data_IF_621545659944
#
_entry.id   IF_621545659944
#
_cell.length_a   1.000
_cell.length_b   1.000
_cell.length_c   1.000
_cell.angle_alpha   90.00
_cell.angle_beta   90.00
_cell.angle_gamma   90.00
#
_symmetry.space_group_name_H-M   'P 1'
#
loop_
_entity.id
_entity.type
_entity.pdbx_description
1 polymer ?
#
# COMPACT_ATOMS: atom_id res chain seq x y z
N UNK A 1 -49.58 -61.48 1.17
CA UNK A 1 -48.81 -60.70 2.23
C UNK A 1 -46.76 -60.59 1.55
N UNK A 2 -46.73 -59.91 1.22
CA UNK A 2 -46.33 -58.33 1.23
C UNK A 2 -45.19 -58.14 2.95
N UNK A 3 -44.53 -56.85 2.55
CA UNK A 3 -44.04 -56.81 3.68
C UNK A 3 -42.51 -57.35 4.09
N UNK A 4 -41.30 -57.13 3.66
CA UNK A 4 -40.07 -56.97 4.20
C UNK A 4 -39.46 -56.71 2.93
N UNK A 5 -38.99 -56.18 2.07
CA UNK A 5 -37.42 -55.88 1.30
C UNK A 5 -37.13 -54.19 0.83
N UNK A 6 -37.62 -53.24 1.60
CA UNK A 6 -37.81 -52.07 0.96
C UNK A 6 -37.07 -50.77 2.00
N UNK A 7 -36.16 -51.79 3.27
CA UNK A 7 -35.79 -50.96 4.06
C UNK A 7 -34.26 -51.11 4.26
N UNK A 8 -33.39 -52.01 3.60
CA UNK A 8 -32.23 -52.48 3.28
C UNK A 8 -31.38 -51.97 2.18
N UNK A 9 -32.08 -51.26 1.00
CA UNK A 9 -31.28 -50.81 -0.19
C UNK A 9 -31.41 -49.13 0.13
N UNK A 10 -32.07 -48.54 0.60
CA UNK A 10 -32.10 -47.15 1.26
C UNK A 10 -30.91 -46.82 1.89
N UNK A 11 -30.25 -47.43 2.83
CA UNK A 11 -28.87 -47.37 3.91
C UNK A 11 -27.44 -46.85 3.30
N UNK A 12 -26.87 -48.27 1.92
CA UNK A 12 -26.05 -47.88 1.07
C UNK A 12 -25.81 -47.12 0.01
N UNK A 13 -27.30 -46.40 -0.63
CA UNK A 13 -27.25 -45.09 -1.10
C UNK A 13 -26.96 -43.75 -0.76
N UNK A 14 -26.52 -43.61 0.62
CA UNK A 14 -26.20 -42.57 1.20
C UNK A 14 -24.32 -42.60 1.55
N UNK A 15 -23.68 -43.46 1.31
CA UNK A 15 -22.40 -43.42 1.98
C UNK A 15 -21.54 -43.08 0.13
N UNK A 16 -22.09 -42.40 -0.57
CA UNK A 16 -21.26 -41.65 -1.49
C UNK A 16 -21.82 -40.26 -1.91
N UNK A 17 -22.54 -39.87 -1.00
CA UNK A 17 -22.47 -38.22 -1.24
C UNK A 17 -21.26 -37.50 -1.38
N UNK A 18 -20.52 -37.73 -2.69
CA UNK A 18 -19.39 -36.74 -3.35
C UNK A 18 -20.11 -35.53 -2.82
N UNK A 19 -18.77 -34.93 -2.05
CA UNK A 19 -18.82 -33.35 -2.25
C UNK A 19 -18.85 -32.87 -3.45
N UNK A 20 -20.42 -32.16 -4.01
CA UNK A 20 -20.59 -31.32 -5.20
C UNK A 20 -20.04 -30.33 -5.08
N UNK A 21 -18.45 -30.60 -5.06
CA UNK A 21 -17.76 -29.19 -5.61
C UNK A 21 -18.60 -27.86 -6.35
N UNK A 22 -19.20 -27.29 -5.54
CA UNK A 22 -20.05 -26.42 -6.24
C UNK A 22 -18.87 -24.99 -7.03
N UNK A 23 -18.08 -25.68 -7.82
CA UNK A 23 -16.92 -24.85 -8.48
C UNK A 23 -17.72 -23.90 -9.12
N UNK A 24 -17.91 -22.42 -7.99
CA UNK A 24 -18.37 -21.43 -9.05
C UNK A 24 -17.46 -21.43 -10.08
N UNK A 25 -17.66 -21.30 -11.53
CA UNK A 25 -16.47 -21.48 -12.32
C UNK A 25 -16.80 -19.72 -12.63
N UNK A 26 -15.67 -19.03 -12.16
CA UNK A 26 -15.38 -17.83 -11.91
C UNK A 26 -15.25 -16.75 -13.84
N UNK A 27 -16.23 -16.58 -13.81
CA UNK A 27 -16.28 -15.74 -15.02
C UNK A 27 -15.16 -14.32 -15.16
N UNK A 28 -14.39 -14.67 -16.00
CA UNK A 28 -13.48 -13.90 -15.81
C UNK A 28 -13.26 -12.16 -16.20
N UNK A 29 -13.45 -11.51 -15.14
CA UNK A 29 -13.62 -10.00 -15.78
C UNK A 29 -12.33 -9.65 -16.72
N UNK A 30 -13.35 -8.95 -17.89
CA UNK A 30 -12.04 -8.56 -19.32
C UNK A 30 -11.36 -7.20 -18.44
N UNK A 31 -9.94 -7.50 -19.19
CA UNK A 31 -9.07 -5.89 -19.39
C UNK A 31 -9.88 -4.64 -19.40
N UNK A 32 -10.36 -3.66 -18.69
CA UNK A 32 -10.49 -2.82 -18.68
C UNK A 32 -9.82 -1.14 -19.46
N UNK A 33 -10.42 -0.32 -19.77
CA UNK A 33 -9.74 0.75 -20.82
C UNK A 33 -8.48 1.21 -19.42
N UNK A 34 -7.72 2.11 -19.87
CA UNK A 34 -6.72 2.92 -19.19
C UNK A 34 -8.01 4.35 -19.22
N UNK A 35 -7.51 5.20 -18.20
CA UNK A 35 -8.11 6.45 -18.02
C UNK A 35 -6.78 7.37 -18.43
N UNK A 36 -6.15 7.56 -18.73
CA UNK A 36 -5.15 8.41 -18.68
C UNK A 36 -5.32 9.23 -20.28
N UNK A 37 -5.83 8.14 -20.89
CA UNK A 37 -6.16 9.43 -22.44
C UNK A 37 -6.75 10.40 -22.25
N UNK A 38 -8.41 9.76 -21.61
CA UNK A 38 -9.07 11.07 -21.67
C UNK A 38 -8.52 12.28 -20.25
N UNK A 39 -8.04 12.06 -19.73
CA UNK A 39 -7.39 12.85 -18.59
C UNK A 39 -6.45 13.72 -19.06
N UNK A 40 -5.63 13.27 -20.07
CA UNK A 40 -4.66 14.14 -20.75
C UNK A 40 -5.10 15.25 -21.26
N UNK A 41 -6.33 15.41 -21.76
CA UNK A 41 -6.98 16.78 -22.39
C UNK A 41 -6.77 17.69 -21.17
N UNK A 42 -7.47 17.32 -20.10
CA UNK A 42 -8.13 17.95 -19.17
C UNK A 42 -6.81 18.83 -18.12
N UNK A 43 -5.86 17.96 -18.04
CA UNK A 43 -4.43 18.69 -17.64
C UNK A 43 -4.21 19.94 -18.48
N UNK A 44 -4.56 20.47 -19.65
CA UNK A 44 -4.11 21.58 -19.95
C UNK A 44 -4.96 22.47 -20.20
N UNK A 45 -6.55 22.87 -19.88
CA UNK A 45 -7.29 23.23 -19.63
C UNK A 45 -7.61 24.28 -18.34
N UNK A 46 -6.67 23.66 -17.08
CA UNK A 46 -7.16 24.27 -15.87
C UNK A 46 -6.03 25.38 -15.98
N UNK A 47 -6.61 26.21 -14.70
CA UNK A 47 -5.82 27.88 -14.64
C UNK A 47 -3.92 27.24 -13.88
N UNK A 48 -3.21 27.79 -14.78
CA UNK A 48 -1.86 26.89 -14.61
C UNK A 48 -1.65 27.45 -12.80
N UNK A 49 -1.91 28.63 -12.66
CA UNK A 49 -1.48 28.55 -10.91
C UNK A 49 -2.32 27.74 -10.07
N UNK A 50 -3.34 26.89 -10.67
CA UNK A 50 -4.40 26.04 -9.77
C UNK A 50 -3.38 24.57 -9.41
N UNK A 51 -3.80 24.86 -8.02
CA UNK A 51 -3.34 22.92 -6.97
C UNK A 51 -3.90 22.03 -7.90
N UNK A 52 -2.84 21.10 -8.51
CA UNK A 52 -3.39 19.78 -9.08
C UNK A 52 -2.66 18.52 -7.99
N UNK A 53 -3.33 17.68 -8.68
CA UNK A 53 -2.48 16.23 -8.12
C UNK A 53 -2.18 16.59 -6.29
N UNK A 54 -3.68 17.10 -5.74
CA UNK A 54 -3.04 16.96 -4.54
C UNK A 54 -2.85 16.09 -3.37
N UNK A 55 -1.94 15.59 -2.72
CA UNK A 55 -2.16 14.68 -2.08
C UNK A 55 -0.80 14.76 -0.61
N UNK A 56 -1.35 13.97 0.37
CA UNK A 56 -0.81 14.32 1.86
C UNK A 56 -0.23 12.48 2.44
N UNK A 57 0.52 12.89 2.84
CA UNK A 57 1.60 12.06 3.47
C UNK A 57 1.75 12.07 4.95
N UNK A 58 1.97 11.65 5.97
CA UNK A 58 2.67 11.56 7.49
C UNK A 58 4.20 11.95 7.31
N UNK A 59 4.23 13.22 8.26
CA UNK A 59 5.62 13.64 8.25
C UNK A 59 6.10 13.60 9.53
N UNK A 60 6.39 12.59 10.23
CA UNK A 60 6.77 12.89 11.93
C UNK A 60 5.33 13.08 12.56
N UNK A 61 5.84 13.07 13.67
CA UNK A 61 4.98 12.96 15.16
C UNK A 61 3.95 13.95 15.17
N UNK A 62 2.51 13.67 14.66
CA UNK A 62 1.28 15.10 14.68
C UNK A 62 1.88 16.15 13.65
N UNK A 63 2.41 15.70 12.89
CA UNK A 63 2.59 16.79 11.52
C UNK A 63 1.83 15.86 10.20
N UNK A 64 1.65 16.74 9.54
CA UNK A 64 1.16 16.50 7.91
C UNK A 64 2.14 16.84 6.44
N UNK A 65 2.50 16.06 5.71
CA UNK A 65 3.13 16.98 4.55
C UNK A 65 1.93 16.86 3.00
N UNK A 66 1.54 18.33 2.55
CA UNK A 66 1.25 18.63 1.63
C UNK A 66 1.54 18.83 0.54
N UNK A 67 1.71 18.06 -0.44
CA UNK A 67 2.27 18.30 -1.85
C UNK A 67 1.19 18.25 -3.50
N UNK A 68 1.12 19.14 -3.61
CA UNK A 68 0.52 19.40 -5.32
C UNK A 68 1.73 20.23 -6.00
N UNK A 69 0.84 20.07 -7.41
CA UNK A 69 1.81 20.51 -8.99
C UNK A 69 0.78 21.63 -9.48
N UNK A 70 1.73 22.91 -9.61
CA UNK A 70 1.10 23.80 -10.52
C UNK A 70 1.77 24.09 -11.69
N UNK A 71 1.67 24.14 -13.30
CA UNK A 71 2.15 24.25 -14.18
C UNK A 71 2.68 26.15 -14.27
N UNK A 72 2.62 26.98 -13.31
CA UNK A 72 3.13 27.92 -12.90
C UNK A 72 3.98 28.22 -11.73
N UNK A 73 4.66 28.94 -11.50
CA UNK A 73 5.83 28.90 -10.42
C UNK A 73 4.46 29.78 -9.46
N UNK A 74 3.79 29.11 -8.27
CA UNK A 74 3.49 29.73 -7.12
C UNK A 74 3.95 29.26 -5.54
N UNK A 75 4.03 30.57 -4.92
CA UNK A 75 4.36 30.20 -3.48
C UNK A 75 3.67 28.98 -2.65
N UNK A 76 4.92 27.95 -2.17
CA UNK A 76 4.88 27.19 -1.85
C UNK A 76 4.46 27.08 -0.13
N UNK A 77 2.82 27.66 0.06
CA UNK A 77 2.23 28.20 1.45
C UNK A 77 0.74 27.40 1.25
N UNK A 78 0.69 26.28 2.59
CA UNK A 78 -0.36 26.16 2.73
C UNK A 78 -0.72 27.12 3.98
N UNK A 79 -2.00 27.15 4.17
CA UNK A 79 -2.85 27.92 4.88
C UNK A 79 -4.17 26.78 5.65
N UNK A 80 -3.99 26.86 6.61
CA UNK A 80 -5.17 25.62 7.10
C UNK A 80 -5.69 26.09 8.84
N UNK A 81 -6.99 25.30 8.83
CA UNK A 81 -8.10 25.37 10.48
C UNK A 81 -8.58 24.82 10.61
N UNK A 82 -9.52 24.61 12.04
CA UNK A 82 -10.40 23.56 11.95
C UNK A 82 -11.86 23.97 11.82
N UNK A 83 -11.64 24.99 10.57
CA UNK A 83 -13.23 25.47 9.95
C UNK A 83 -13.20 25.70 8.61
N UNK A 84 -13.82 25.56 7.80
CA UNK A 84 -13.94 25.91 6.38
C UNK A 84 -14.13 27.14 6.14
N UNK A 85 -12.91 27.48 5.51
CA UNK A 85 -12.81 28.97 4.86
C UNK A 85 -12.32 30.49 6.05
N UNK A 86 -12.14 29.21 7.15
CA UNK A 86 -11.67 30.22 8.56
C UNK A 86 -9.60 29.42 9.04
N UNK A 87 -9.14 29.88 8.19
CA UNK A 87 -7.50 29.41 8.19
C UNK A 87 -6.26 30.18 9.32
N UNK A 88 -6.68 29.91 10.38
CA UNK A 88 -5.84 30.35 11.24
C UNK A 88 -4.41 30.20 11.45
N UNK A 89 -3.91 29.20 10.54
CA UNK A 89 -2.45 28.45 10.72
C UNK A 89 -1.85 28.68 8.96
N UNK A 90 -0.34 29.35 8.95
CA UNK A 90 -0.01 28.84 7.61
C UNK A 90 1.46 28.67 8.29
N UNK A 91 2.06 27.65 7.08
CA UNK A 91 3.36 26.98 6.45
C UNK A 91 3.94 27.33 4.99
N UNK A 92 4.88 27.84 5.28
CA UNK A 92 5.94 27.71 4.26
C UNK A 92 6.99 25.90 4.13
N UNK A 93 7.02 25.95 2.69
CA UNK A 93 7.48 24.65 2.34
C UNK A 93 9.02 25.25 1.07
N UNK A 94 8.88 23.95 0.39
CA UNK A 94 9.55 24.05 -0.98
C UNK A 94 9.03 23.48 -1.89
N UNK A 95 9.66 24.29 -3.29
CA UNK A 95 9.15 23.64 -4.70
C UNK A 95 10.38 22.79 -5.32
N UNK A 96 10.17 21.97 -6.12
CA UNK A 96 10.99 20.94 -6.94
C UNK A 96 10.30 21.14 -8.21
N UNK A 97 11.28 20.67 -9.38
CA UNK A 97 10.87 20.55 -10.78
C UNK A 97 11.81 19.44 -10.89
N UNK A 98 11.51 18.65 -11.68
CA UNK A 98 12.16 17.73 -12.62
C UNK A 98 12.01 17.32 -14.10
N UNK A 99 13.48 17.22 -14.20
CA UNK A 99 13.26 16.52 -15.88
C UNK A 99 13.68 15.21 -16.33
N UNK A 100 13.42 15.16 -17.20
CA UNK A 100 12.72 13.21 -17.72
C UNK A 100 12.92 13.25 -18.96
N UNK A 101 14.22 12.78 -19.52
CA UNK A 101 14.41 13.07 -21.21
C UNK A 101 14.12 14.02 -22.10
N UNK A 102 12.91 14.40 -22.47
CA UNK A 102 11.88 15.41 -23.19
C UNK A 102 10.94 15.98 -22.70
N UNK A 103 10.77 15.81 -20.95
CA UNK A 103 9.28 15.79 -20.62
C UNK A 103 9.59 16.52 -19.45
N UNK A 104 9.49 17.83 -19.46
CA UNK A 104 9.71 18.73 -17.79
C UNK A 104 8.05 18.43 -16.58
N UNK A 105 8.54 18.42 -15.63
CA UNK A 105 7.52 18.28 -14.69
C UNK A 105 6.54 19.90 -14.44
N UNK A 106 5.49 19.76 -14.11
CA UNK A 106 5.03 21.31 -13.50
C UNK A 106 5.67 21.71 -12.16
N UNK A 107 5.74 22.61 -11.62
CA UNK A 107 6.32 23.21 -9.99
C UNK A 107 5.63 22.20 -9.29
N UNK A 108 6.62 21.12 -8.05
CA UNK A 108 6.21 20.53 -7.28
C UNK A 108 6.25 21.31 -6.10
N UNK A 109 5.45 21.46 -5.42
CA UNK A 109 5.20 22.14 -4.16
C UNK A 109 5.24 21.11 -2.77
N UNK A 110 5.70 21.49 -2.07
CA UNK A 110 6.02 20.59 -0.21
C UNK A 110 6.01 21.20 0.58
N UNK A 111 5.10 21.25 1.46
CA UNK A 111 4.91 21.87 2.74
C UNK A 111 4.20 20.72 3.98
N UNK A 112 5.25 20.65 4.97
CA UNK A 112 4.99 19.96 6.63
C UNK A 112 4.09 21.20 7.15
N UNK A 113 2.57 20.74 7.50
CA UNK A 113 2.07 21.55 8.76
C UNK A 113 1.78 20.58 10.06
N UNK A 114 1.80 21.56 11.09
CA UNK A 114 1.27 21.13 12.18
C UNK A 114 2.40 21.69 13.55
N UNK A 115 2.35 21.58 14.43
CA UNK A 115 1.74 19.90 15.15
C UNK A 115 0.17 20.03 14.98
N UNK A 116 -0.33 18.88 14.58
CA UNK A 116 -2.31 18.68 14.52
C UNK A 116 -2.20 18.60 15.53
N UNK A 117 -3.55 18.20 15.84
CA UNK A 117 -4.53 17.39 16.53
C UNK A 117 -4.78 16.49 16.30
N UNK A 118 -4.78 15.32 16.77
CA UNK A 118 -5.28 13.46 16.39
C UNK A 118 -6.96 13.81 15.92
N UNK A 119 -7.08 13.03 15.31
CA UNK A 119 -8.72 12.36 15.17
C UNK A 119 -9.36 14.26 14.66
N UNK A 120 -8.80 14.85 14.01
CA UNK A 120 -9.28 16.04 14.00
C UNK A 120 -9.36 16.83 12.24
N UNK A 121 -10.42 17.24 11.54
CA UNK A 121 -10.72 17.63 10.60
C UNK A 121 -9.96 18.83 10.13
N UNK A 122 -8.82 18.78 9.58
CA UNK A 122 -8.57 20.08 9.16
C UNK A 122 -9.12 20.88 7.68
N UNK A 123 -9.48 21.68 7.24
CA UNK A 123 -9.41 22.33 6.18
C UNK A 123 -8.65 23.27 5.94
N UNK A 124 -7.86 23.35 4.73
CA UNK A 124 -6.46 24.09 3.86
C UNK A 124 -6.84 24.45 2.54
N UNK A 125 -5.70 25.03 1.98
CA UNK A 125 -5.75 25.70 0.57
C UNK A 125 -4.17 25.89 0.37
N UNK A 126 -3.80 25.38 -0.65
CA UNK A 126 -2.55 25.56 -1.22
C UNK A 126 -2.03 26.72 -1.94
N UNK A 127 -0.70 27.44 -2.03
CA UNK A 127 -0.26 28.08 -2.63
C UNK A 127 -1.28 29.64 -2.49
N UNK A 128 -1.75 29.80 -3.91
CA UNK A 128 -2.31 30.80 -3.60
C UNK A 128 -4.00 31.20 -2.77
N UNK A 129 -4.26 32.35 -2.34
CA UNK A 129 -5.87 32.28 -2.52
C UNK A 129 -7.05 32.19 -2.61
N UNK A 130 -6.36 31.71 -4.46
CA UNK A 130 -7.69 31.48 -5.19
C UNK A 130 -7.59 30.19 -5.59
N UNK A 131 -6.79 29.31 -4.74
CA UNK A 131 -6.44 27.81 -4.68
C UNK A 131 -8.32 27.09 -4.13
N UNK A 132 -8.72 26.24 -4.40
CA UNK A 132 -9.69 24.69 -4.05
C UNK A 132 -9.48 25.28 -2.76
N UNK A 133 -10.75 25.35 -1.42
CA UNK A 133 -10.63 24.17 -0.30
C UNK A 133 -10.51 22.88 -0.03
N UNK A 134 -9.66 22.17 0.35
CA UNK A 134 -9.64 20.55 0.39
C UNK A 134 -9.64 20.78 1.97
N UNK A 135 -9.82 19.39 2.61
CA UNK A 135 -9.96 19.27 3.85
C UNK A 135 -9.30 17.59 4.04
N UNK A 136 -8.78 17.46 5.19
CA UNK A 136 -8.18 16.09 5.29
C UNK A 136 -8.74 15.93 7.04
N UNK A 137 -8.67 14.73 7.88
CA UNK A 137 -8.67 14.05 8.95
C UNK A 137 -7.33 13.60 9.50
N UNK A 138 -6.99 13.97 10.42
CA UNK A 138 -5.51 13.30 11.31
C UNK A 138 -6.00 12.16 11.44
N UNK A 139 -4.65 10.75 11.78
CA UNK A 139 -5.29 9.77 12.33
C UNK A 139 -5.55 9.76 13.92
N UNK A 140 -6.35 8.73 14.61
CA UNK A 140 -6.32 9.04 15.99
C UNK A 140 -5.31 8.76 16.53
N UNK A 141 -5.03 9.32 17.76
CA UNK A 141 -3.72 9.64 18.73
C UNK A 141 -3.49 7.82 18.93
N UNK A 142 -4.88 6.72 19.10
CA UNK A 142 -4.92 5.26 19.71
C UNK A 142 -5.54 4.80 19.02
N UNK A 143 -5.59 3.06 18.93
CA UNK A 143 -6.70 2.00 18.86
C UNK A 143 -8.20 2.57 19.16
N UNK A 144 -8.63 2.22 17.91
CA UNK A 144 -8.76 1.48 16.82
C UNK A 144 -8.03 2.24 15.84
N UNK A 145 -7.22 2.14 14.96
CA UNK A 145 -6.88 2.45 13.48
C UNK A 145 -7.21 1.23 12.51
N UNK A 146 -7.78 1.98 11.24
CA UNK A 146 -7.95 1.29 10.08
C UNK A 146 -6.87 1.67 8.86
N UNK A 147 -6.19 0.69 8.09
CA UNK A 147 -5.46 1.08 6.99
C UNK A 147 -6.33 0.04 6.02
N UNK A 148 -6.23 0.76 4.55
CA UNK A 148 -5.87 0.63 3.36
C UNK A 148 -5.07 0.03 3.05
N UNK A 149 -5.07 -0.93 2.72
CA UNK A 149 -3.20 -1.57 1.96
C UNK A 149 -3.73 -1.95 0.00
N UNK A 150 -3.16 -1.16 -0.67
CA UNK A 150 -3.33 -1.95 -2.20
C UNK A 150 -2.25 -1.28 -2.48
N UNK A 151 -1.57 -2.79 -3.40
CA UNK A 151 -0.54 -2.50 -4.21
C UNK A 151 -0.56 -2.11 -5.74
N UNK A 152 0.30 -1.72 -6.76
CA UNK A 152 0.43 -2.27 -8.55
C UNK A 152 -1.26 -1.35 -8.41
N UNK A 153 -1.42 0.07 -8.09
CA UNK A 153 -2.88 0.52 -8.68
C UNK A 153 -2.84 0.64 -10.34
N UNK A 154 -2.17 1.22 -10.64
CA UNK A 154 -1.91 2.12 -11.91
C UNK A 154 -3.21 2.93 -12.45
N UNK A 155 -3.77 2.59 -13.49
CA UNK A 155 -4.63 4.21 -13.86
C UNK A 155 -5.51 3.18 -14.91
N UNK A 156 -6.26 2.18 -14.70
CA UNK A 156 -7.14 1.99 -15.84
C UNK A 156 -9.02 1.35 -14.76
N UNK A 157 -9.60 1.31 -15.41
CA UNK A 157 -11.23 1.43 -14.76
C UNK A 157 -11.44 0.95 -13.56
N UNK A 158 -10.22 -0.77 -13.29
CA UNK A 158 -10.22 -1.39 -12.13
C UNK A 158 -9.67 -0.54 -11.32
N UNK A 159 -8.39 0.48 -11.27
CA UNK A 159 -8.06 1.33 -10.17
C UNK A 159 -8.97 2.07 -9.86
N UNK A 160 -9.77 2.80 -10.92
CA UNK A 160 -11.23 3.34 -10.34
C UNK A 160 -12.05 2.41 -9.07
N UNK A 161 -11.77 1.94 -9.33
CA UNK A 161 -13.01 0.17 -9.00
C UNK A 161 -12.45 0.15 -7.38
N UNK A 162 -11.29 -0.41 -7.39
CA UNK A 162 -10.38 -0.44 -6.17
C UNK A 162 -10.43 1.01 -5.14
N UNK A 163 -10.18 2.06 -5.71
CA UNK A 163 -10.06 3.17 -5.13
C UNK A 163 -11.32 3.37 -4.72
N UNK A 164 -12.45 3.57 -5.18
CA UNK A 164 -14.32 3.47 -4.50
C UNK A 164 -14.41 2.46 -3.85
N UNK A 165 -13.77 1.41 -3.55
CA UNK A 165 -13.65 0.49 -2.68
C UNK A 165 -13.12 0.74 -1.59
N UNK A 166 -12.17 1.29 -1.47
CA UNK A 166 -10.87 2.22 -0.40
C UNK A 166 -11.65 3.15 -0.10
N UNK A 167 -12.60 4.08 -0.32
CA UNK A 167 -13.31 5.34 -0.18
C UNK A 167 -14.50 5.27 0.85
N UNK A 168 -14.73 3.64 0.56
CA UNK A 168 -16.22 3.16 1.31
C UNK A 168 -15.68 2.80 2.58
N UNK A 169 -14.52 2.52 2.49
CA UNK A 169 -14.00 1.50 4.14
C UNK A 169 -13.60 2.13 4.91
N UNK A 170 -13.79 3.86 4.85
CA UNK A 170 -13.41 4.88 5.93
C UNK A 170 -12.47 4.47 6.65
N UNK A 171 -11.01 4.21 5.54
CA UNK A 171 -9.84 3.87 6.06
C UNK A 171 -9.44 5.62 6.99
N UNK A 172 -8.29 5.20 7.77
CA UNK A 172 -7.73 6.22 8.15
C UNK A 172 -6.17 7.06 7.73
N UNK A 173 -5.02 5.96 6.91
CA UNK A 173 -3.75 5.86 6.25
C UNK A 173 -4.20 4.54 5.19
N UNK A 174 -3.56 4.99 3.68
CA UNK A 174 -3.14 4.12 3.44
C UNK A 174 -2.08 3.66 3.07
N UNK A 175 -1.74 2.98 2.80
CA UNK A 175 -0.18 2.11 2.79
C UNK A 175 -0.54 1.21 1.21
N UNK A 176 0.92 1.63 0.18
CA UNK A 176 0.78 1.07 -1.09
C UNK A 176 2.34 0.29 -1.12
N UNK A 177 2.54 -1.13 -1.30
CA UNK A 177 3.45 -1.50 -1.24
C UNK A 177 4.37 -0.80 -3.12
N UNK A 178 4.31 -0.28 -3.42
CA UNK A 178 4.97 0.20 -4.85
C UNK A 178 3.87 -0.33 -6.18
N UNK A 179 4.76 0.52 -7.25
CA UNK A 179 4.08 0.28 -8.22
C UNK A 179 2.72 0.99 -8.74
N UNK A 180 3.05 2.81 -8.51
CA UNK A 180 2.05 3.52 -8.37
C UNK A 180 1.43 3.37 -9.25
N UNK A 181 2.14 4.63 -10.58
CA UNK A 181 1.49 4.72 -11.98
C UNK A 181 1.44 3.94 -12.85
N UNK A 182 2.28 3.28 -13.18
CA UNK A 182 2.65 2.69 -14.35
C UNK A 182 2.98 3.34 -15.40
N UNK A 183 3.90 4.59 -15.18
CA UNK A 183 4.14 5.92 -16.49
C UNK A 183 5.15 5.01 -16.95
N UNK A 184 5.99 4.36 -16.56
CA UNK A 184 6.79 3.20 -17.31
C UNK A 184 7.84 4.23 -18.38
N UNK A 185 8.38 5.21 -17.69
CA UNK A 185 9.35 6.60 -18.11
C UNK A 185 8.28 7.39 -19.27
N UNK A 186 7.26 6.85 -19.54
CA UNK A 186 6.00 8.01 -20.31
C UNK A 186 5.28 9.29 -19.13
N UNK A 187 6.40 9.95 -18.67
CA UNK A 187 5.90 10.94 -17.49
C UNK A 187 4.49 11.26 -17.36
N UNK A 188 3.99 12.13 -18.51
CA UNK A 188 2.51 12.63 -18.35
C UNK A 188 1.60 11.93 -17.39
N UNK A 189 1.69 10.69 -17.63
CA UNK A 189 1.25 9.24 -16.72
C UNK A 189 1.54 9.47 -15.21
N UNK A 190 2.30 9.91 -14.82
CA UNK A 190 2.67 10.51 -13.37
C UNK A 190 1.31 11.44 -13.31
N UNK A 191 1.22 12.60 -13.97
CA UNK A 191 0.34 13.85 -13.86
C UNK A 191 -0.89 13.41 -13.82
N UNK A 192 -1.50 12.15 -15.01
CA UNK A 192 -3.00 11.67 -14.57
C UNK A 192 -3.43 11.02 -13.56
N UNK A 193 -1.85 9.89 -13.41
CA UNK A 193 -2.42 9.45 -11.82
C UNK A 193 -2.11 10.18 -10.49
N UNK A 194 -1.52 11.15 -10.55
CA UNK A 194 -1.60 12.18 -9.74
C UNK A 194 -3.01 13.22 -9.72
N UNK A 195 -3.93 13.30 -10.72
CA UNK A 195 -5.10 13.70 -11.09
C UNK A 195 -6.33 12.79 -10.34
N UNK A 196 -6.11 11.33 -10.90
CA UNK A 196 -6.79 10.02 -10.53
C UNK A 196 -7.10 8.99 -8.83
N UNK A 197 -5.81 9.92 -8.15
CA UNK A 197 -5.77 9.67 -7.00
C UNK A 197 -6.23 11.01 -5.75
N UNK A 198 -6.27 12.27 -6.18
CA UNK A 198 -6.44 13.33 -5.68
C UNK A 198 -7.52 13.54 -4.80
N UNK A 199 -8.18 13.03 -5.48
CA UNK A 199 -9.95 13.23 -4.41
C UNK A 199 -10.10 12.17 -3.33
N UNK A 200 -8.86 11.18 -3.02
CA UNK A 200 -8.51 10.59 -2.10
C UNK A 200 -7.07 11.14 -0.84
N UNK A 201 -6.32 11.11 -1.84
CA UNK A 201 -5.15 11.52 -1.30
C UNK A 201 -4.82 12.96 -0.73
N UNK A 202 -6.17 13.68 -1.30
CA UNK A 202 -5.63 14.92 -0.43
C UNK A 202 -6.48 14.44 0.77
N UNK A 203 -7.37 13.75 0.96
CA UNK A 203 -8.16 13.56 2.43
C UNK A 203 -7.84 12.94 3.39
N UNK A 204 -6.70 11.83 2.89
CA UNK A 204 -6.17 10.93 4.00
C UNK A 204 -4.86 10.56 3.53
N UNK A 205 -3.75 10.48 4.85
CA UNK A 205 -2.37 10.02 4.16
C UNK A 205 -2.22 8.69 3.53
N UNK A 206 -1.57 8.86 2.35
CA UNK A 206 -1.11 7.80 2.00
C UNK A 206 0.56 7.29 2.07
N UNK A 207 1.13 6.26 2.42
CA UNK A 207 2.68 6.19 2.64
C UNK A 207 2.86 4.93 1.72
N UNK A 208 3.73 5.72 1.00
CA UNK A 208 4.25 4.46 -0.63
C UNK A 208 5.89 4.05 -0.60
N UNK A 209 5.61 2.99 -0.67
CA UNK A 209 7.28 2.81 -1.26
C UNK A 209 7.16 2.67 -3.04
N UNK A 210 8.50 2.58 -3.06
CA UNK A 210 8.92 2.03 -4.36
C UNK A 210 8.44 0.50 -5.01
N UNK A 211 7.95 0.76 -6.25
CA UNK A 211 8.11 -0.56 -7.29
C UNK A 211 8.93 -0.93 -8.47
N UNK A 212 9.25 -1.97 -8.96
CA UNK A 212 10.34 -1.71 -10.07
C UNK A 212 9.78 -0.58 -11.13
N UNK A 213 8.30 -0.74 -11.55
CA UNK A 213 7.80 0.55 -12.26
C UNK A 213 8.31 2.09 -11.97
N UNK A 214 8.64 2.10 -10.66
CA UNK A 214 9.30 3.51 -10.34
C UNK A 214 10.53 3.54 -10.82
N UNK A 215 11.42 2.39 -11.14
CA UNK A 215 12.69 2.68 -11.39
C UNK A 215 13.23 3.70 -12.48
N UNK A 216 12.36 3.38 -13.54
CA UNK A 216 12.27 4.17 -14.58
C UNK A 216 13.66 5.00 -15.21
N UNK A 217 14.76 4.03 -15.28
CA UNK A 217 15.89 4.54 -15.94
C UNK A 217 16.19 3.92 -17.20
N UNK A 218 16.66 4.99 -18.32
CA UNK A 218 17.18 4.27 -19.35
C UNK A 218 18.60 4.73 -19.91
N UNK A 219 18.98 3.59 -20.16
CA UNK A 219 20.68 3.67 -19.84
C UNK A 219 20.96 4.63 -21.48
N UNK A 220 22.00 5.48 -20.65
CA UNK A 220 22.79 6.83 -21.93
C UNK A 220 21.63 7.83 -21.99
N UNK A 221 20.84 7.83 -21.44
CA UNK A 221 19.45 9.22 -21.87
C UNK A 221 18.66 9.32 -20.44
N UNK A 222 18.63 8.83 -19.31
CA UNK A 222 17.88 8.82 -18.11
C UNK A 222 18.56 7.89 -17.33
N UNK A 223 19.90 8.12 -16.39
CA UNK A 223 20.62 7.17 -15.56
C UNK A 223 20.03 7.05 -13.89
N UNK A 224 19.59 8.27 -14.04
CA UNK A 224 19.10 8.58 -12.24
C UNK A 224 17.86 7.78 -12.22
N UNK A 225 17.80 6.17 -11.52
CA UNK A 225 16.08 6.11 -10.87
C UNK A 225 15.55 6.34 -10.41
N UNK A 226 14.17 6.30 -9.91
CA UNK A 226 13.28 6.59 -8.85
C UNK A 226 13.27 8.42 -9.14
N UNK A 227 13.99 8.95 -10.25
CA UNK A 227 13.44 10.09 -10.34
C UNK A 227 12.17 10.91 -9.95
N UNK A 228 11.41 10.09 -10.60
CA UNK A 228 10.14 10.83 -10.70
C UNK A 228 9.03 10.84 -9.52
N UNK A 229 9.43 9.32 -8.56
CA UNK A 229 9.32 9.13 -7.64
C UNK A 229 9.85 9.87 -6.29
N UNK A 230 10.99 10.09 -6.21
CA UNK A 230 11.68 10.83 -5.45
C UNK A 230 11.44 12.32 -5.47
N UNK A 231 10.65 12.80 -6.64
CA UNK A 231 10.29 13.99 -7.10
C UNK A 231 8.82 14.53 -6.55
N UNK A 232 8.10 13.25 -6.59
CA UNK A 232 6.58 13.75 -6.31
C UNK A 232 6.11 13.17 -4.87
N UNK A 233 6.61 12.13 -4.34
CA UNK A 233 6.31 11.08 -3.39
C UNK A 233 7.77 11.33 -2.01
N UNK A 234 7.58 12.54 -1.85
CA UNK A 234 8.46 12.48 -0.87
C UNK A 234 7.89 11.97 0.74
N UNK A 235 8.40 11.47 1.57
CA UNK A 235 8.31 10.38 2.19
C UNK A 235 8.86 10.55 4.04
N UNK A 236 8.56 10.29 5.15
CA UNK A 236 9.32 10.81 6.14
C UNK A 236 10.66 10.21 6.22
N UNK A 237 11.47 9.96 5.72
CA UNK A 237 12.46 9.39 5.59
C UNK A 237 13.91 9.78 6.45
N UNK A 238 13.67 11.15 6.36
CA UNK A 238 14.54 12.06 7.38
C UNK A 238 13.69 11.94 8.75
N UNK A 239 12.72 12.14 9.19
CA UNK A 239 12.53 11.63 9.95
C UNK A 239 12.64 10.23 11.38
N UNK A 240 13.07 9.53 9.96
CA UNK A 240 12.86 7.95 10.52
C UNK A 240 14.27 8.06 10.72
N UNK A 241 15.12 9.01 10.37
CA UNK A 241 16.97 8.93 10.10
C UNK A 241 17.44 7.66 9.20
N UNK A 242 16.61 7.62 8.15
CA UNK A 242 16.91 7.09 6.54
C UNK A 242 17.52 8.25 5.78
N UNK A 243 18.95 7.29 4.95
CA UNK A 243 19.44 8.28 4.46
C UNK A 243 18.56 8.39 2.81
N UNK A 244 17.86 7.79 2.49
CA UNK A 244 17.05 7.60 1.34
C UNK A 244 15.18 7.94 1.56
N UNK A 245 14.36 8.34 0.46
CA UNK A 245 13.26 8.13 0.49
C UNK A 245 12.59 6.87 0.05
N UNK A 246 13.72 5.71 -0.39
CA UNK A 246 12.88 4.64 -0.79
C UNK A 246 12.82 3.68 -0.05
N UNK A 247 13.37 3.67 1.19
CA UNK A 247 13.05 3.08 2.51
C UNK A 247 13.28 3.86 3.81
N UNK A 248 11.93 3.73 4.51
CA UNK A 248 12.40 5.06 5.71
C UNK A 248 10.72 3.70 6.91
N UNK A 249 10.72 4.60 7.84
CA UNK A 249 9.87 4.09 8.85
C UNK A 249 8.68 5.56 9.46
N UNK A 250 7.59 4.86 9.61
CA UNK A 250 6.76 5.77 10.94
C UNK A 250 6.32 5.21 11.74
N UNK A 251 5.47 6.11 12.82
CA UNK A 251 4.65 5.63 13.72
C UNK A 251 3.48 6.24 13.67
N UNK A 252 2.68 5.51 13.82
CA UNK A 252 0.92 6.05 13.86
C UNK A 252 -0.14 4.95 14.68
N UNK A 253 -0.40 5.93 16.18
CA UNK A 253 -2.19 4.98 16.62
C UNK A 253 -1.70 3.97 17.33
N UNK A 254 -0.04 3.34 18.08
CA UNK A 254 0.67 2.41 18.08
C UNK A 254 1.29 1.20 17.21
N UNK A 255 1.23 1.53 15.81
CA UNK A 255 2.19 1.13 14.64
C UNK A 255 2.80 1.40 14.48
N UNK A 256 4.19 0.90 14.77
CA UNK A 256 5.27 1.05 13.73
C UNK A 256 5.56 0.36 12.42
N UNK A 257 5.53 1.17 11.15
CA UNK A 257 5.79 0.58 10.25
C UNK A 257 6.70 0.77 9.56
N UNK A 258 7.47 -0.16 8.51
CA UNK A 258 8.46 -0.40 8.38
C UNK A 258 8.13 -0.22 6.63
N UNK A 259 9.15 0.88 5.42
CA UNK A 259 8.87 0.91 4.69
C UNK A 259 9.79 0.32 3.54
N UNK A 260 10.53 -0.80 3.32
CA UNK A 260 11.74 -1.33 2.90
C UNK A 260 11.82 -1.43 1.19
N UNK A 261 12.76 -0.29 0.54
CA UNK A 261 12.74 -0.72 -0.83
C UNK A 261 13.36 -2.02 -1.28
N UNK A 262 12.50 -2.51 -2.17
CA UNK A 262 12.71 -4.07 -2.85
C UNK A 262 14.08 -3.52 -3.98
N UNK A 263 14.11 -2.51 -4.76
CA UNK A 263 14.84 -2.29 -6.12
C UNK A 263 15.96 -1.58 -5.66
N UNK A 264 16.03 -0.93 -3.95
CA UNK A 264 17.29 -0.46 -4.13
C UNK A 264 18.94 -1.62 -2.72
N UNK A 265 19.85 -1.09 -3.25
CA UNK A 265 20.48 -2.38 -2.30
C UNK A 265 20.14 -2.63 -0.46
N UNK A 266 20.36 -3.91 -0.57
CA UNK A 266 19.71 -4.56 0.66
C UNK A 266 20.57 -5.45 1.08
N UNK A 267 21.75 -6.02 0.73
CA UNK A 267 22.64 -7.00 0.94
C UNK A 267 23.03 -5.86 2.46
N UNK A 268 24.39 -6.89 3.27
CA UNK A 268 24.06 -7.07 4.99
C UNK A 268 25.47 -5.30 4.96
N UNK A 269 25.58 -5.03 3.91
CA UNK A 269 26.55 -3.31 4.26
C UNK A 269 26.25 -2.71 3.37
N UNK A 270 24.62 -2.37 2.81
CA UNK A 270 24.07 -1.46 2.23
C UNK A 270 23.32 -0.58 3.34
N UNK A 271 22.94 0.85 2.95
CA UNK A 271 22.62 1.93 3.47
C UNK A 271 21.15 1.40 4.01
N UNK A 272 20.33 0.72 3.73
CA UNK A 272 18.87 -0.05 4.12
C UNK A 272 19.19 -1.05 4.93
N UNK A 273 20.08 -2.02 4.71
CA UNK A 273 20.12 -2.61 5.92
C UNK A 273 20.45 -2.74 7.28
N UNK A 274 21.92 -1.88 7.22
CA UNK A 274 22.08 -0.84 8.37
C UNK A 274 21.25 0.17 9.17
N UNK A 275 20.71 0.44 7.99
CA UNK A 275 19.33 1.57 8.61
C UNK A 275 18.45 0.49 9.47
N UNK A 276 17.94 -0.68 8.97
CA UNK A 276 16.78 -1.68 9.37
C UNK A 276 17.12 -1.76 10.98
N UNK A 277 18.62 -2.27 11.00
CA UNK A 277 18.95 -2.70 12.09
C UNK A 277 18.85 -1.94 13.21
N UNK A 278 19.58 -0.49 12.73
CA UNK A 278 19.32 0.94 13.73
C UNK A 278 17.78 1.33 14.29
N UNK A 279 16.84 0.51 12.84
CA UNK A 279 15.86 1.36 13.12
C UNK A 279 14.87 0.23 14.25
N UNK A 280 14.91 -0.78 13.65
CA UNK A 280 14.13 -2.19 14.40
C UNK A 280 14.95 -2.00 15.81
N UNK A 281 16.13 -2.02 16.07
CA UNK A 281 16.86 -1.33 17.81
C UNK A 281 15.80 -0.57 18.72
N UNK A 282 14.83 0.67 18.03
CA UNK A 282 14.40 1.53 18.56
C UNK A 282 13.29 1.56 19.32
N UNK A 283 12.73 0.55 18.11
CA UNK A 283 11.14 -0.08 18.45
C UNK A 283 10.85 -0.18 19.94
N UNK A 284 9.90 0.74 20.90
CA UNK A 284 9.19 -0.01 22.02
C UNK A 284 8.46 -0.50 22.03
N UNK A 285 7.90 -1.59 21.47
CA UNK A 285 6.96 -2.48 21.78
C UNK A 285 5.84 -1.86 22.99
N UNK A 286 6.01 -1.33 23.78
CA UNK A 286 5.05 -1.27 24.68
C UNK A 286 4.37 0.21 24.17
N UNK A 287 5.24 1.45 23.53
CA UNK A 287 4.64 2.54 22.60
C UNK A 287 3.90 1.89 21.55
N UNK A 288 4.49 1.23 20.64
CA UNK A 288 3.93 0.68 19.22
C UNK A 288 4.08 -0.97 19.79
N UNK A 289 2.77 -1.23 20.23
CA UNK A 289 2.94 -2.94 20.02
C UNK A 289 2.70 -3.42 18.82
N UNK A 290 2.15 -3.09 17.62
CA UNK A 290 2.12 -3.86 16.54
C UNK A 290 3.43 -3.04 15.22
N UNK A 291 4.25 -3.93 14.96
CA UNK A 291 5.30 -3.69 13.79
C UNK A 291 4.97 -4.66 12.53
N UNK A 292 4.64 -3.47 11.35
CA UNK A 292 4.43 -4.13 10.16
C UNK A 292 5.81 -3.84 9.15
N UNK A 293 5.44 -4.53 8.29
CA UNK A 293 6.49 -3.84 7.41
C UNK A 293 5.86 -3.71 5.39
N UNK A 294 6.25 -3.55 4.62
CA UNK A 294 6.11 -3.19 3.53
C UNK A 294 6.96 -3.63 2.14
N UNK A 295 7.10 -3.95 1.55
CA UNK A 295 8.15 -4.51 0.83
C UNK A 295 7.57 -4.24 -0.80
N UNK A 296 8.04 -4.30 -1.79
CA UNK A 296 7.49 -4.39 -2.73
C UNK A 296 7.20 -6.23 -3.59
N UNK A 297 8.65 -6.54 -4.15
CA UNK A 297 8.76 -8.09 -4.47
C UNK A 297 8.56 -9.00 -3.45
N UNK A 298 7.50 -9.97 -3.27
CA UNK A 298 7.33 -10.60 -2.12
C UNK A 298 8.36 -11.72 -2.04
N UNK A 299 8.59 -11.98 -0.80
CA UNK A 299 9.46 -13.21 -0.53
C UNK A 299 8.51 -14.43 -0.10
N UNK A 300 7.63 -14.45 -0.22
CA UNK A 300 7.00 -16.13 -0.63
C UNK A 300 5.98 -15.33 -1.53
N UNK A 301 5.84 -16.43 -2.22
CA UNK A 301 4.82 -16.10 -3.51
C UNK A 301 4.70 -17.38 -4.00
N UNK A 302 3.73 -17.98 -4.22
CA UNK A 302 3.17 -19.56 -4.77
C UNK A 302 2.60 -19.14 -6.66
N UNK A 303 2.34 -18.13 -6.69
CA UNK A 303 1.77 -17.47 -8.24
C UNK A 303 3.18 -17.83 -9.25
N UNK A 304 3.28 -18.32 -10.46
CA UNK A 304 4.10 -18.49 -11.25
C UNK A 304 4.23 -17.39 -11.64
N UNK A 305 4.37 -16.38 -11.58
CA UNK A 305 4.95 -14.87 -11.96
C UNK A 305 5.47 -14.53 -10.91
N UNK A 306 6.98 -13.87 -11.47
CA UNK A 306 7.79 -13.26 -10.30
C UNK A 306 8.26 -14.36 -9.78
N UNK A 307 8.55 -15.69 -9.87
CA UNK A 307 9.31 -17.09 -9.15
C UNK A 307 11.31 -16.75 -9.52
N UNK A 308 11.75 -16.67 -8.28
CA UNK A 308 13.08 -16.60 -8.89
C UNK A 308 13.68 -15.22 -8.53
N UNK A 309 13.09 -14.30 -8.72
CA UNK A 309 13.63 -12.71 -8.94
C UNK A 309 14.66 -12.53 -7.66
N UNK A 310 15.44 -12.04 -7.97
CA UNK A 310 17.10 -11.52 -7.39
C UNK A 310 16.19 -10.38 -5.95
N UNK A 311 15.68 -9.53 -6.46
CA UNK A 311 14.81 -9.17 -5.22
C UNK A 311 14.14 -9.72 -4.11
N UNK A 312 13.44 -10.52 -4.60
CA UNK A 312 12.30 -12.02 -3.89
C UNK A 312 13.31 -12.61 -3.06
N UNK A 313 14.53 -13.52 -3.74
CA UNK A 313 15.16 -14.33 -3.04
C UNK A 313 16.24 -13.34 -2.55
N UNK A 314 16.93 -12.44 -2.91
CA UNK A 314 17.71 -12.25 -2.26
C UNK A 314 17.75 -11.26 -0.79
N UNK A 315 16.68 -10.30 -1.19
CA UNK A 315 16.52 -9.37 -0.32
C UNK A 315 15.72 -10.14 1.13
N UNK A 316 14.67 -11.22 0.65
CA UNK A 316 14.52 -12.62 1.86
C UNK A 316 15.77 -13.07 2.64
N UNK A 317 16.79 -13.53 2.19
CA UNK A 317 17.88 -14.26 2.76
C UNK A 317 18.76 -13.35 3.36
N UNK A 318 18.75 -11.70 2.99
CA UNK A 318 19.16 -10.35 3.79
C UNK A 318 18.59 -10.11 5.19
N UNK A 319 17.35 -10.03 5.08
CA UNK A 319 16.62 -9.55 5.57
C UNK A 319 15.08 -9.92 6.66
N UNK A 320 15.06 -11.37 6.52
CA UNK A 320 14.07 -12.23 7.06
C UNK A 320 14.50 -12.76 8.61
N UNK A 321 15.75 -12.79 8.87
CA UNK A 321 16.27 -13.21 10.26
C UNK A 321 16.06 -12.01 11.22
N UNK A 322 16.01 -10.39 10.62
CA UNK A 322 16.09 -9.15 11.10
C UNK A 322 14.17 -9.12 11.55
N UNK A 323 13.55 -9.35 10.09
CA UNK A 323 12.18 -8.99 10.42
C UNK A 323 11.62 -10.21 11.49
N UNK A 324 12.01 -11.11 11.64
CA UNK A 324 11.84 -12.60 12.69
C UNK A 324 12.23 -12.14 13.55
N UNK A 325 13.47 -11.96 14.28
CA UNK A 325 14.05 -11.75 15.30
C UNK A 325 13.13 -10.36 16.11
N UNK A 326 12.78 -9.58 15.60
CA UNK A 326 11.84 -8.25 15.76
C UNK A 326 10.49 -9.00 16.02
N UNK A 327 9.67 -10.00 15.65
CA UNK A 327 8.53 -10.45 15.72
C UNK A 327 7.85 -9.23 15.16
N UNK A 328 8.23 -8.84 13.72
CA UNK A 328 7.33 -8.06 12.74
C UNK A 328 6.19 -9.02 12.49
N UNK A 329 4.96 -8.72 12.82
CA UNK A 329 3.48 -9.17 12.56
C UNK A 329 3.31 -9.62 11.55
N UNK A 330 3.20 -8.37 10.70
CA UNK A 330 2.41 -8.91 9.16
C UNK A 330 3.78 -8.14 7.76
N UNK A 331 3.55 -8.78 7.05
CA UNK A 331 4.52 -8.04 5.70
C UNK A 331 3.48 -7.61 4.83
N UNK A 332 3.57 -7.18 4.24
CA UNK A 332 2.69 -6.94 2.80
C UNK A 332 3.61 -6.65 1.67
N UNK A 333 3.05 -6.95 0.84
CA UNK A 333 3.73 -6.97 -0.59
C UNK A 333 2.90 -6.55 -1.97
N UNK A 334 3.43 -5.96 -2.92
CA UNK A 334 2.82 -6.01 -4.20
C UNK A 334 3.44 -6.82 -5.14
N UNK A 335 3.70 -5.95 -7.01
CA UNK A 335 4.26 -6.52 -7.75
C UNK A 335 3.51 -8.17 -8.20
N UNK A 336 3.14 -9.09 -7.83
CA UNK A 336 2.76 -10.06 -8.00
C UNK A 336 0.97 -9.78 -8.35
N UNK A 337 0.85 -9.40 -9.62
CA UNK A 337 -0.78 -8.83 -9.51
C UNK A 337 -1.98 -9.98 -9.18
N UNK A 338 -1.85 -10.40 -8.08
CA UNK A 338 -3.10 -11.24 -7.40
C UNK A 338 -3.33 -11.43 -5.90
N UNK A 339 -4.35 -11.94 -5.18
CA UNK A 339 -4.36 -11.62 -3.31
C UNK A 339 -3.68 -13.04 -3.61
N UNK A 340 -2.34 -12.84 -2.38
CA UNK A 340 -2.30 -14.12 -1.33
C UNK A 340 -1.99 -14.00 -0.17
N UNK A 341 -2.41 -15.18 0.85
CA UNK A 341 -1.92 -15.01 2.34
C UNK A 341 -1.54 -16.27 2.71
N UNK A 342 -0.29 -16.20 3.37
CA UNK A 342 0.94 -16.95 3.78
C UNK A 342 0.33 -17.07 5.41
N UNK A 343 0.05 -17.98 5.98
CA UNK A 343 0.57 -18.63 7.35
C UNK A 343 1.56 -17.78 7.94
N UNK A 344 1.93 -17.78 9.61
CA UNK A 344 3.17 -17.60 9.90
C UNK A 344 4.43 -18.28 9.37
N UNK A 345 5.11 -17.41 8.62
CA UNK A 345 6.14 -18.16 8.08
C UNK A 345 7.62 -17.84 8.83
N UNK A 346 8.45 -18.55 8.17
CA UNK A 346 9.61 -18.36 8.84
C UNK A 346 10.80 -19.22 8.08
N UNK A 347 11.59 -19.15 7.43
CA UNK A 347 12.69 -20.14 6.29
C UNK A 347 12.22 -21.24 5.70
N UNK A 348 10.88 -20.86 4.96
CA UNK A 348 9.94 -21.80 3.81
C UNK A 348 9.21 -22.88 4.87
N UNK A 349 9.29 -22.84 6.13
CA UNK A 349 7.92 -23.54 7.17
C UNK A 349 6.99 -22.86 8.15
N UNK A 350 6.18 -23.42 7.80
CA UNK A 350 5.29 -22.48 9.21
C UNK A 350 5.66 -22.27 10.34
N UNK A 351 5.79 -21.67 11.06
CA UNK A 351 6.59 -20.96 11.90
C UNK A 351 5.49 -19.96 12.84
N UNK A 352 5.19 -20.40 14.23
CA UNK A 352 4.10 -19.55 14.91
C UNK A 352 4.29 -18.34 15.38
N UNK A 353 5.62 -18.23 15.51
CA UNK A 353 6.45 -16.49 15.10
C UNK A 353 7.19 -15.95 14.21
N UNK A 354 7.02 -16.58 13.14
CA UNK A 354 7.06 -16.05 11.54
C UNK A 354 5.79 -14.79 11.07
N UNK A 355 6.33 -13.70 11.12
CA UNK A 355 5.31 -13.02 10.53
C UNK A 355 4.42 -13.69 9.53
N UNK A 356 3.18 -13.21 9.54
CA UNK A 356 2.28 -13.50 7.93
C UNK A 356 2.82 -12.47 7.25
N UNK A 357 2.78 -12.94 5.79
CA UNK A 357 3.10 -12.73 4.33
C UNK A 357 1.68 -12.31 3.76
N UNK A 358 1.20 -11.47 3.32
CA UNK A 358 0.34 -10.95 2.32
C UNK A 358 0.55 -10.32 0.88
N UNK A 359 0.16 -10.61 -0.09
CA UNK A 359 0.33 -10.48 -1.44
C UNK A 359 -0.53 -9.23 -1.60
N UNK A 360 -1.03 -7.90 -2.19
CA UNK A 360 -1.67 -7.56 -2.41
C UNK A 360 -1.76 -7.28 -3.76
N UNK A 361 -0.75 -6.87 -4.31
CA UNK A 361 -0.58 -6.37 -5.83
C UNK A 361 -1.25 -6.42 -6.83
N UNK A 362 -2.87 -6.47 -6.43
CA UNK A 362 -3.83 -7.01 -7.23
C UNK A 362 -4.44 -5.31 -7.46
N UNK A 363 -4.00 -4.07 -7.06
CA UNK A 363 -4.84 -2.80 -7.24
C UNK A 363 -5.33 -2.50 -8.64
N UNK A 364 -5.22 -3.08 -9.54
CA UNK A 364 -6.20 -3.03 -10.94
C UNK A 364 -4.87 -2.02 -11.90
N UNK A 365 -3.87 -2.43 -12.20
CA UNK A 365 -2.95 -2.26 -13.18
C UNK A 365 -3.19 -2.51 -14.55
N UNK A 366 -2.77 -2.05 -15.41
CA UNK A 366 -2.82 -2.20 -17.23
C UNK A 366 -2.53 -3.98 -17.38
N UNK A 367 -1.59 -4.39 -16.59
CA UNK A 367 -0.72 -5.58 -17.14
C UNK A 367 -2.04 -6.59 -16.54
N UNK A 368 -2.61 -6.79 -15.68
CA UNK A 368 -3.61 -7.46 -15.54
C UNK A 368 -3.05 -8.84 -14.37
N UNK A 369 -4.49 -9.24 -14.23
CA UNK A 369 -3.96 -10.19 -13.18
C UNK A 369 -3.01 -11.67 -13.66
N UNK A 370 -2.05 -11.65 -12.32
CA UNK A 370 -1.49 -13.08 -12.64
C UNK A 370 -2.46 -13.96 -12.10
N UNK A 371 -2.62 -15.38 -13.34
CA UNK A 371 -3.98 -16.25 -12.76
C UNK A 371 -3.17 -17.74 -12.65
N UNK A 372 -1.88 -17.80 -12.82
CA UNK A 372 -1.74 -19.32 -12.79
C UNK A 372 -0.35 -19.17 -11.21
N UNK A 373 -0.47 -20.74 -10.80
CA UNK A 373 -0.08 -21.12 -9.57
C UNK A 373 -0.06 -22.32 -9.73
N UNK A 374 1.17 -22.27 -8.38
CA UNK A 374 1.96 -23.92 -8.26
C UNK A 374 0.85 -25.02 -7.94
N UNK A 375 1.09 -25.88 -8.40
CA UNK A 375 0.70 -26.83 -7.74
C UNK A 375 1.01 -28.09 -7.86
N UNK A 376 0.36 -28.69 -6.47
CA UNK A 376 -0.46 -28.73 -5.39
C UNK A 376 0.05 -27.05 -4.59
N UNK A 377 -1.26 -26.39 -4.03
CA UNK A 377 -0.93 -25.36 -3.08
C UNK A 377 -0.01 -25.36 -1.82
N UNK A 378 1.40 -25.09 -2.14
CA UNK A 378 2.00 -24.88 -1.18
C UNK A 378 1.42 -24.71 0.66
N UNK A 379 1.31 -25.87 1.35
CA UNK A 379 0.92 -25.79 2.62
C UNK A 379 1.03 -24.67 3.40
N UNK A 380 2.59 -23.52 3.30
CA UNK A 380 2.45 -21.88 3.84
C UNK A 380 1.15 -21.01 3.15
N UNK A 381 0.62 -21.52 2.00
CA UNK A 381 -0.35 -20.70 1.58
C UNK A 381 -1.46 -20.92 2.09
N UNK A 382 -2.14 -19.91 2.33
CA UNK A 382 -3.44 -20.65 2.88
C UNK A 382 -4.67 -20.04 2.27
N UNK A 383 -4.36 -18.84 1.63
CA UNK A 383 -5.43 -18.56 0.77
C UNK A 383 -4.77 -17.24 -0.41
N UNK A 384 -5.13 -17.55 -1.83
CA UNK A 384 -4.70 -17.39 -2.79
C UNK A 384 -6.36 -17.35 -3.93
N UNK A 385 -6.01 -16.15 -4.47
CA UNK A 385 -6.98 -15.65 -5.81
C UNK A 385 -6.48 -14.34 -6.90
N UNK A 386 -6.34 -14.97 -7.93
CA UNK A 386 -6.73 -13.63 -9.04
C UNK A 386 -7.31 -13.29 -9.53
N UNK A 387 -7.83 -12.37 -8.21
CA UNK A 387 -8.90 -10.95 -8.39
C UNK A 387 -8.61 -9.46 -8.46
N UNK A 388 -8.95 -8.68 -8.36
CA UNK A 388 -8.83 -7.13 -8.29
C UNK A 388 -9.36 -7.09 -7.02
N UNK A 389 -8.40 -6.19 -6.27
CA UNK A 389 -9.26 -6.27 -4.88
C UNK A 389 -8.56 -4.85 -3.93
N UNK A 390 -8.23 -4.85 -2.67
CA UNK A 390 -7.66 -4.01 -1.82
C UNK A 390 -8.23 -4.95 -0.18
N UNK A 391 -7.11 -4.84 0.55
CA UNK A 391 -7.37 -5.23 2.19
C UNK A 391 -7.63 -3.85 3.14
N UNK A 392 -8.73 -4.26 4.35
CA UNK A 392 -7.99 -3.52 5.36
C UNK A 392 -7.60 -4.26 6.22
N UNK A 393 -6.23 -3.38 6.86
CA UNK A 393 -5.94 -4.18 8.48
C UNK A 393 -6.30 -2.42 9.43
N UNK A 394 -7.15 -3.59 10.02
CA UNK A 394 -8.10 -2.41 11.48
C UNK A 394 -7.17 -3.51 12.73
N UNK A 395 -6.53 -2.45 13.01
CA UNK A 395 -5.68 -2.61 14.69
C UNK A 395 -6.97 -2.50 15.49
N UNK A 396 -6.91 -2.98 16.35
CA UNK A 396 -8.60 -2.57 17.15
C UNK A 396 -7.69 -2.60 18.75
N UNK A 397 -6.77 -3.21 18.97
CA UNK A 397 -5.85 -2.83 20.45
C UNK A 397 -4.39 -3.13 20.09
N UNK A 398 -3.52 -3.48 20.96
CA UNK A 398 -2.38 -3.60 20.85
C UNK A 398 -1.91 -5.41 20.93
N UNK A 399 -2.89 -6.21 21.06
CA UNK A 399 -2.88 -7.53 20.59
C UNK A 399 -3.74 -8.41 19.67
N UNK A 400 -4.66 -7.32 19.45
CA UNK A 400 -5.67 -8.00 17.97
C UNK A 400 -5.97 -7.19 16.78
N UNK A 401 -5.60 -7.84 16.17
CA UNK A 401 -5.91 -6.71 15.00
C UNK A 401 -6.65 -7.88 13.56
N UNK A 402 -7.52 -7.30 12.52
CA UNK A 402 -8.05 -8.01 11.86
C UNK A 402 -7.59 -7.76 10.53
N UNK A 403 -7.47 -8.38 9.68
CA UNK A 403 -7.32 -8.13 8.07
C UNK A 403 -8.67 -9.14 7.34
N UNK A 404 -8.58 -8.15 6.37
CA UNK A 404 -9.70 -8.44 5.67
C UNK A 404 -9.53 -7.82 3.96
N UNK A 405 -9.94 -9.27 3.11
CA UNK A 405 -9.57 -8.70 1.92
C UNK A 405 -11.13 -8.85 0.60
N UNK A 406 -10.94 -7.39 0.14
CA UNK A 406 -12.25 -7.47 -0.76
C UNK A 406 -11.57 -7.29 -2.38
N UNK A 407 -12.64 -7.86 -3.10
CA UNK A 407 -12.59 -8.32 -4.44
C UNK A 407 -13.31 -6.87 -4.79
N UNK A 408 -12.74 -6.20 -5.78
CA UNK A 408 -13.76 -5.58 -6.53
C UNK A 408 -14.78 -6.35 -7.45
N UNK A 409 -15.39 -6.93 -7.91
CA UNK A 409 -16.38 -7.85 -8.44
C UNK A 409 -17.74 -8.13 -7.51
N UNK A 410 -17.66 -7.77 -6.50
CA UNK A 410 -18.61 -7.87 -5.87
C UNK A 410 -19.40 -6.07 -5.83
N UNK A 411 -20.47 -6.07 -5.70
CA UNK A 411 -20.93 -4.62 -6.03
C UNK A 411 -20.90 -4.04 -5.27
N UNK A 412 -20.30 -4.84 -3.38
CA UNK A 412 -20.49 -4.18 -2.16
C UNK A 412 -19.10 -4.71 -1.65
N UNK A 413 -18.44 -4.35 -0.67
CA UNK A 413 -16.71 -5.18 -0.42
C UNK A 413 -17.46 -6.15 1.24
N UNK A 414 -17.77 -7.20 -0.08
CA UNK A 414 -17.71 -8.25 0.92
C UNK A 414 -16.72 -8.67 1.02
N UNK A 415 -15.71 -8.94 2.90
CA UNK A 415 -15.11 -10.04 2.72
C UNK A 415 -14.29 -11.16 2.07
N UNK A 416 -13.76 -11.11 1.30
CA UNK A 416 -13.40 -12.72 0.51
C UNK A 416 -12.36 -13.36 1.22
N UNK A 417 -11.59 -13.24 1.85
CA UNK A 417 -10.95 -13.59 3.09
C UNK A 417 -10.73 -12.63 4.42
N UNK A 418 -10.91 -13.74 5.53
CA UNK A 418 -11.16 -12.51 6.75
C UNK A 418 -9.96 -13.42 7.62
N UNK A 419 -8.89 -13.08 8.24
CA UNK A 419 -8.45 -13.49 9.82
C UNK A 419 -8.07 -12.22 11.08
N UNK A 420 -8.25 -13.11 11.86
CA UNK A 420 -7.86 -12.46 13.21
C UNK A 420 -6.28 -12.80 13.52
N UNK A 421 -5.18 -11.33 13.63
CA UNK A 421 -3.74 -11.95 13.83
C UNK A 421 -3.65 -11.04 15.41
N UNK A 422 -3.04 -12.15 16.09
CA UNK A 422 -2.51 -12.25 17.22
C UNK A 422 -1.22 -11.23 17.24
N UNK A 423 -0.69 -10.41 17.71
CA UNK A 423 0.09 -9.59 17.95
C UNK A 423 1.37 -10.36 18.81
N UNK A 424 3.01 -10.51 18.20
CA UNK A 424 4.00 -11.38 18.34
C UNK A 424 4.42 -11.19 19.43
N UNK A 425 4.58 -10.01 19.71
CA UNK A 425 5.14 -9.39 21.02
C UNK A 425 4.33 -9.59 22.24
N UNK A 426 2.97 -9.63 22.18
CA UNK A 426 2.10 -10.45 23.18
C UNK A 426 2.30 -11.83 23.28
N UNK A 427 2.68 -12.79 22.76
CA UNK A 427 2.39 -14.48 22.57
C UNK A 427 3.76 -15.01 23.01
N UNK A 428 3.37 -15.28 24.21
CA UNK A 428 4.38 -15.60 25.14
C UNK A 428 5.85 -16.74 24.67
N UNK A 429 5.19 -17.56 24.10
CA UNK A 429 6.08 -18.53 23.31
C UNK A 429 7.39 -18.00 22.13
N UNK A 430 6.90 -16.77 21.82
CA UNK A 430 7.96 -16.11 20.95
C UNK A 430 8.77 -15.13 21.84
N UNK A 431 9.24 -14.71 23.13
CA UNK A 431 9.64 -13.91 23.91
C UNK A 431 11.06 -14.71 23.82
N UNK A 432 11.17 -16.05 23.31
CA UNK A 432 12.90 -16.66 23.29
C UNK A 432 13.59 -16.89 21.48
N UNK A 433 12.72 -15.85 20.50
CA UNK A 433 12.74 -15.97 19.62
C UNK A 433 13.94 -14.71 19.14
#
# INVERSE_FOLDING_TARGET
>A
MAVNNLVMILALALAFAGAVDFGFSYDRPPRRKSLSEPLMKDLYEQDPASPQQVHISLSGTNKMRISWITSDDTPAIVKYGTSSGDYKFSAKGSTNVYHYFTYNSGVIHDVVIGPLNPDTVYYYICGTNYSPEFSFKTPPASFPIKFAVSGDLGQTEWTNSTLQHIEKSNYDVLLLPGDLSYADMYQPWWDTFGQIVQPMASKRPWMVTQGNHEIEEIPGIHQEPFTSYNARWVMPYEESGSSSNLFYSFEVSGVHVLMLGSYTEFGHDSAQYNWLQADLKKVDRRKTPWLIALIHAPWYNSNEAHQGEYESIGMKSSMEDLLYRARVDVVFAGHVHAYERFTNVYKDQAHQCGPVHITIGDGGNREGLATKYISPQPKISVFREASFGHGEFEVVNGTHAQWTWHRNQDDVAVASDVVWLANLASVSACYKV
#
